data_IF_021716103572
#
_entry.id   IF_021716103572
#
_cell.length_a   1.000
_cell.length_b   1.000
_cell.length_c   1.000
_cell.angle_alpha   90.00
_cell.angle_beta   90.00
_cell.angle_gamma   90.00
#
_symmetry.space_group_name_H-M   'P 1'
#
loop_
_entity.id
_entity.type
_entity.pdbx_description
1 polymer ?
#
# COMPACT_ATOMS: atom_id res chain seq x y z
N UNK A 1 14.40 0.74 25.34
CA UNK A 1 14.64 2.11 24.47
C UNK A 1 16.01 2.68 24.01
N UNK A 2 17.23 2.58 23.79
CA UNK A 2 18.04 3.20 23.71
C UNK A 2 18.73 2.16 22.47
N UNK A 3 18.52 0.88 22.28
CA UNK A 3 18.88 0.29 21.08
C UNK A 3 18.03 0.74 19.78
N UNK A 4 16.40 0.62 20.12
CA UNK A 4 15.33 1.19 18.47
C UNK A 4 15.94 2.18 18.39
N UNK A 5 16.58 2.99 19.19
CA UNK A 5 16.40 4.51 18.72
C UNK A 5 18.21 4.57 17.83
N UNK A 6 19.29 4.00 18.26
CA UNK A 6 20.40 2.96 17.79
C UNK A 6 20.01 2.30 16.46
N UNK A 7 19.02 1.90 16.45
CA UNK A 7 18.90 0.91 15.42
C UNK A 7 17.92 1.82 14.35
N UNK A 8 17.02 2.85 14.57
CA UNK A 8 16.38 3.97 13.60
C UNK A 8 17.25 4.48 12.72
N UNK A 9 18.50 5.33 13.93
CA UNK A 9 19.50 6.14 13.43
C UNK A 9 20.30 5.57 12.00
N UNK A 10 20.95 3.86 12.39
CA UNK A 10 21.51 3.11 11.27
C UNK A 10 20.58 2.93 10.05
N UNK A 11 19.26 3.17 10.33
CA UNK A 11 18.16 2.91 9.12
C UNK A 11 18.18 4.00 8.45
N UNK A 12 18.38 5.21 9.23
CA UNK A 12 18.34 6.67 8.65
C UNK A 12 19.83 7.06 7.63
N UNK A 13 20.94 6.37 8.33
CA UNK A 13 22.19 6.56 7.47
C UNK A 13 22.49 5.86 6.52
N UNK A 14 21.57 4.66 6.02
CA UNK A 14 21.58 3.08 5.20
C UNK A 14 22.66 2.08 5.66
N UNK A 15 22.88 2.11 7.06
CA UNK A 15 23.81 1.37 7.40
C UNK A 15 23.01 -0.36 7.85
N UNK A 16 21.65 -0.09 8.05
CA UNK A 16 20.35 -1.00 7.83
C UNK A 16 18.82 -0.51 7.28
N UNK A 17 19.12 -2.00 6.50
CA UNK A 17 17.70 -1.61 5.28
C UNK A 17 16.52 -0.80 7.07
N UNK A 18 15.28 -0.18 6.50
CA UNK A 18 14.07 -0.26 6.86
C UNK A 18 13.44 -1.18 7.29
N UNK A 19 12.65 -1.55 8.25
CA UNK A 19 12.04 -2.81 8.43
C UNK A 19 10.79 -2.82 7.75
N UNK A 20 10.59 -3.95 7.12
CA UNK A 20 10.06 -4.31 6.29
C UNK A 20 9.10 -3.72 6.13
N UNK A 21 8.12 -3.60 7.08
CA UNK A 21 6.47 -2.94 7.25
C UNK A 21 7.00 -2.01 7.13
N UNK A 22 7.89 -1.11 7.55
CA UNK A 22 8.27 0.44 7.37
C UNK A 22 8.01 1.13 5.82
N UNK A 23 8.74 -0.07 5.10
CA UNK A 23 9.12 -0.10 3.95
C UNK A 23 8.02 0.41 3.07
N UNK A 24 7.50 -1.27 3.63
CA UNK A 24 5.89 -1.68 3.00
C UNK A 24 4.67 -0.12 2.68
N UNK A 25 4.96 0.24 4.21
CA UNK A 25 4.00 1.87 4.15
C UNK A 25 4.78 2.79 3.41
N UNK A 26 5.79 2.98 3.57
CA UNK A 26 6.32 4.12 2.52
C UNK A 26 6.37 3.83 1.19
N UNK A 27 6.56 2.90 0.63
CA UNK A 27 6.07 2.11 -0.50
C UNK A 27 4.74 2.07 -0.97
N UNK A 28 3.86 2.07 0.09
CA UNK A 28 1.93 2.08 -0.38
C UNK A 28 1.84 3.54 -0.56
N UNK A 29 2.13 4.67 0.51
CA UNK A 29 2.04 6.14 0.13
C UNK A 29 2.99 6.83 -0.75
N UNK A 30 3.70 5.84 -1.46
CA UNK A 30 4.38 6.54 -2.54
C UNK A 30 3.58 5.91 -4.09
N UNK A 31 3.24 4.55 -3.94
CA UNK A 31 2.41 4.34 -4.78
C UNK A 31 0.82 5.10 -4.85
N UNK A 32 0.63 5.46 -3.92
CA UNK A 32 -0.66 5.82 -3.91
C UNK A 32 -1.10 7.06 -4.18
N UNK A 33 -0.12 8.02 -4.52
CA UNK A 33 0.23 9.11 -5.31
C UNK A 33 0.26 9.04 -6.73
N UNK A 34 0.10 7.68 -7.34
CA UNK A 34 0.26 7.18 -8.53
C UNK A 34 -0.84 7.41 -9.22
N UNK A 35 -2.62 7.10 -8.25
CA UNK A 35 -3.66 6.71 -8.17
C UNK A 35 -4.24 7.90 -8.56
N UNK A 36 -4.71 8.52 -9.61
CA UNK A 36 -6.02 9.71 -9.19
C UNK A 36 -6.97 9.07 -8.96
N UNK A 37 -7.82 9.67 -8.40
CA UNK A 37 -9.53 9.58 -8.15
C UNK A 37 -10.38 9.01 -8.77
N UNK A 38 -9.82 9.46 -10.62
CA UNK A 38 -10.45 9.54 -11.42
C UNK A 38 -10.62 7.49 -12.25
N UNK A 39 -9.48 7.02 -11.91
CA UNK A 39 -8.68 5.95 -11.90
C UNK A 39 -9.71 4.80 -11.33
N UNK A 40 -10.21 5.07 -10.16
CA UNK A 40 -10.95 4.48 -9.69
C UNK A 40 -13.01 4.09 -9.87
N UNK A 41 -12.83 3.23 -10.01
CA UNK A 41 -14.58 3.22 -10.30
C UNK A 41 -15.45 2.93 -9.16
N UNK A 42 -16.21 3.79 -8.84
CA UNK A 42 -16.80 3.22 -7.76
C UNK A 42 -18.08 2.63 -8.21
N UNK A 43 -18.56 1.43 -7.67
CA UNK A 43 -19.57 0.67 -8.30
C UNK A 43 -20.89 0.76 -6.85
N UNK A 44 -20.48 1.10 -5.79
CA UNK A 44 -21.44 1.41 -4.74
C UNK A 44 -20.75 2.21 -3.76
N UNK A 45 -21.85 2.53 -2.93
CA UNK A 45 -20.95 3.07 -1.25
C UNK A 45 -19.99 2.47 -0.51
N UNK A 46 -19.82 1.08 -0.82
CA UNK A 46 -19.35 0.45 -0.19
C UNK A 46 -18.04 -0.30 -0.95
N UNK A 47 -18.53 -0.64 -2.62
CA UNK A 47 -17.69 -1.27 -3.33
C UNK A 47 -16.93 -0.23 -4.01
N UNK A 48 -15.47 -0.72 -4.37
CA UNK A 48 -14.66 -0.18 -5.33
C UNK A 48 -14.21 -1.03 -6.35
N UNK A 49 -13.85 -0.51 -7.83
CA UNK A 49 -12.99 -1.75 -8.73
C UNK A 49 -12.31 -0.46 -8.89
N UNK A 50 -10.63 -0.94 -8.91
CA UNK A 50 -9.73 -0.49 -8.86
C UNK A 50 -8.48 -1.16 -10.04
N UNK A 51 -8.35 -0.50 -10.98
CA UNK A 51 -7.50 -1.14 -11.75
C UNK A 51 -6.24 -1.18 -11.63
N UNK A 52 -5.18 -2.31 -12.29
CA UNK A 52 -3.71 -2.36 -11.61
C UNK A 52 -3.18 -1.41 -12.64
N UNK A 53 -1.87 -0.88 -12.17
CA UNK A 53 -1.00 -0.01 -12.28
C UNK A 53 -0.17 -0.32 -13.85
N UNK A 54 0.15 -1.49 -13.07
CA UNK A 54 1.08 -2.36 -13.74
C UNK A 54 0.88 -3.71 -14.46
N UNK A 55 -0.19 -3.65 -14.33
CA UNK A 55 -1.28 -4.67 -15.63
C UNK A 55 -2.60 -4.59 -15.98
N UNK A 56 -2.37 -4.19 -16.93
CA UNK A 56 -3.75 -3.19 -17.60
C UNK A 56 -5.12 -4.58 -18.39
N UNK A 57 -4.84 -5.60 -17.80
CA UNK A 57 -5.84 -6.62 -17.51
C UNK A 57 -6.47 -7.20 -16.26
N UNK A 58 -5.44 -6.59 -15.08
CA UNK A 58 -5.60 -7.12 -13.86
C UNK A 58 -7.19 -5.78 -13.21
N UNK A 59 -7.78 -6.48 -12.55
CA UNK A 59 -8.66 -4.98 -11.77
C UNK A 59 -9.10 -5.55 -10.54
N UNK A 60 -8.98 -4.62 -9.41
CA UNK A 60 -9.23 -5.40 -8.02
C UNK A 60 -10.82 -4.75 -7.60
N UNK A 61 -11.26 -5.72 -6.79
CA UNK A 61 -12.45 -5.21 -6.00
C UNK A 61 -12.32 -5.29 -4.94
N UNK A 62 -12.51 -3.83 -4.27
CA UNK A 62 -12.16 -3.30 -2.73
C UNK A 62 -14.02 -3.58 -2.21
N UNK A 63 -14.27 -4.08 -0.97
CA UNK A 63 -15.37 -3.97 -0.61
C UNK A 63 -15.08 -2.99 0.75
N UNK A 64 -15.32 -2.31 1.23
CA UNK A 64 -14.89 -1.57 2.49
C UNK A 64 -16.18 -2.36 3.96
N UNK A 65 -16.89 -2.18 3.57
CA UNK A 65 -17.54 -3.04 5.16
C UNK A 65 -17.25 -4.15 5.00
N UNK A 66 -17.11 -5.03 4.31
CA UNK A 66 -16.65 -6.63 4.57
C UNK A 66 -15.06 -6.64 4.58
N UNK A 67 -14.11 -5.21 4.38
CA UNK A 67 -13.04 -5.17 4.54
C UNK A 67 -12.31 -6.26 3.74
N UNK A 68 -12.31 -6.82 2.48
CA UNK A 68 -12.12 -7.49 1.76
C UNK A 68 -11.70 -6.61 0.55
N UNK A 69 -10.44 -7.44 -0.31
CA UNK A 69 -10.35 -7.55 -1.44
C UNK A 69 -9.38 -8.45 -1.94
N UNK A 70 -9.88 -8.35 -3.51
CA UNK A 70 -9.33 -9.14 -4.44
C UNK A 70 -7.64 -9.19 -4.75
N UNK A 71 -7.20 -8.62 -4.05
CA UNK A 71 -5.94 -8.03 -3.96
C UNK A 71 -5.20 -9.43 -3.09
N UNK A 72 -3.78 -9.64 -4.49
CA UNK A 72 -3.40 -11.27 -3.68
C UNK A 72 -2.53 -11.15 -2.40
N UNK A 73 -2.15 -9.64 -2.25
CA UNK A 73 -1.44 -9.31 -0.80
C UNK A 73 -2.69 -8.75 0.12
N UNK A 74 -3.58 -8.81 0.09
CA UNK A 74 -4.76 -8.60 1.37
C UNK A 74 -4.73 -9.69 2.44
N UNK A 75 -4.33 -9.74 3.77
CA UNK A 75 -4.37 -9.81 4.57
C UNK A 75 -5.74 -10.32 5.19
#
# INVERSE_FOLDING_TARGET
>A
VPYYAFKQRRQEFGYEGPDIEVKKRHDISEWSKVYSKHDIQHVDDVKYIVPSKTDPLKVYDVNIDTYTCTCLDFP
#
